data_IF_414904031475
#
_entry.id   IF_414904031475
#
_cell.length_a   1.000
_cell.length_b   1.000
_cell.length_c   1.000
_cell.angle_alpha   90.00
_cell.angle_beta   90.00
_cell.angle_gamma   90.00
#
_symmetry.space_group_name_H-M   'P 1'
#
loop_
_entity.id
_entity.type
_entity.pdbx_description
1 polymer ?
#
# COMPACT_ATOMS: atom_id res chain seq x y z
N UNK A 1 -9.35 -4.65 -26.27
CA UNK A 1 -8.48 -5.16 -25.12
C UNK A 1 -7.43 -4.58 -25.52
N UNK A 2 -7.16 -3.25 -25.23
CA UNK A 2 -6.11 -2.69 -25.23
C UNK A 2 -5.08 -2.30 -23.60
N UNK A 3 -4.13 -3.17 -23.61
CA UNK A 3 -3.33 -3.50 -22.31
C UNK A 3 -2.43 -2.37 -22.61
N UNK A 4 -2.78 -1.52 -21.57
CA UNK A 4 -2.15 -0.03 -21.60
C UNK A 4 -0.14 -0.80 -20.71
N UNK A 5 0.44 -1.68 -21.28
CA UNK A 5 1.23 -2.55 -20.79
C UNK A 5 2.48 -1.68 -20.79
N UNK A 6 3.03 -0.41 -22.24
CA UNK A 6 3.67 0.17 -22.21
C UNK A 6 4.21 0.71 -21.20
N UNK A 7 4.02 1.20 -19.65
CA UNK A 7 4.28 1.86 -18.16
C UNK A 7 4.45 1.42 -17.90
N UNK A 8 4.16 -0.26 -17.95
CA UNK A 8 4.71 -1.48 -16.99
C UNK A 8 6.07 -2.19 -17.53
N UNK A 9 5.77 -2.06 -18.75
CA UNK A 9 7.22 -2.71 -19.41
C UNK A 9 8.25 -1.42 -18.93
N UNK A 10 8.14 -0.53 -19.55
CA UNK A 10 9.36 0.86 -19.50
C UNK A 10 9.91 0.46 -18.18
N UNK A 11 9.14 0.42 -17.09
CA UNK A 11 9.64 0.41 -15.80
C UNK A 11 10.48 -0.75 -15.48
N UNK A 12 10.04 -2.26 -15.84
CA UNK A 12 10.99 -3.36 -15.75
C UNK A 12 11.95 -3.24 -16.85
N UNK A 13 12.08 -2.25 -18.38
CA UNK A 13 13.10 -2.19 -18.82
C UNK A 13 14.21 -1.34 -18.53
N UNK A 14 13.74 -0.24 -17.69
CA UNK A 14 14.56 0.31 -16.48
C UNK A 14 15.98 0.40 -15.58
N UNK A 15 14.44 -0.84 -14.85
CA UNK A 15 15.13 -1.93 -13.49
C UNK A 15 16.17 -2.81 -14.27
N UNK A 16 15.97 -3.43 -15.47
CA UNK A 16 16.58 -4.17 -15.78
C UNK A 16 18.14 -3.91 -16.78
N UNK A 17 17.91 -2.83 -17.11
CA UNK A 17 19.53 -1.96 -17.52
C UNK A 17 19.91 -1.40 -16.10
N UNK A 18 19.37 -0.94 -15.50
CA UNK A 18 19.89 -0.30 -13.97
C UNK A 18 21.05 -1.78 -13.25
N UNK A 19 20.22 -2.96 -13.31
CA UNK A 19 20.84 -4.04 -13.12
C UNK A 19 21.99 -4.23 -14.36
N UNK A 20 22.42 -3.70 -15.01
CA UNK A 20 23.36 -3.82 -15.91
C UNK A 20 23.16 -5.17 -16.99
N UNK A 21 21.87 -5.14 -17.65
CA UNK A 21 21.67 -6.00 -18.40
C UNK A 21 21.15 -4.75 -19.99
N UNK A 22 21.60 -5.35 -20.77
CA UNK A 22 21.63 -5.33 -22.18
C UNK A 22 19.60 -5.44 -22.93
N UNK A 23 18.75 -4.20 -22.96
CA UNK A 23 17.56 -4.48 -22.66
C UNK A 23 17.13 -3.81 -24.32
N UNK A 24 16.37 -5.20 -24.48
CA UNK A 24 15.40 -4.83 -26.26
C UNK A 24 14.37 -4.23 -25.27
N UNK A 25 13.97 -2.79 -26.30
CA UNK A 25 12.50 -2.46 -25.82
C UNK A 25 11.75 -3.35 -26.30
N UNK A 26 10.64 -3.78 -25.33
CA UNK A 26 9.58 -4.28 -25.68
C UNK A 26 8.53 -3.68 -26.71
N UNK A 27 8.58 -2.61 -27.80
CA UNK A 27 8.08 -1.82 -28.63
C UNK A 27 8.94 -2.44 -30.01
N UNK A 28 10.27 -2.27 -29.66
CA UNK A 28 11.17 -3.25 -30.97
C UNK A 28 10.43 -4.55 -31.13
N UNK A 29 10.37 -5.32 -29.54
CA UNK A 29 10.05 -6.38 -29.90
C UNK A 29 8.43 -6.62 -30.66
N UNK A 30 7.00 -5.69 -30.34
CA UNK A 30 6.16 -5.80 -30.55
C UNK A 30 5.86 -5.70 -32.45
N UNK A 31 7.38 -4.47 -32.34
CA UNK A 31 7.41 -4.21 -34.15
C UNK A 31 7.61 -5.54 -34.98
N UNK A 32 8.39 -6.19 -34.10
CA UNK A 32 9.05 -7.51 -35.19
C UNK A 32 8.15 -8.46 -34.77
N UNK A 33 6.95 -8.65 -33.83
CA UNK A 33 6.42 -9.41 -34.13
C UNK A 33 5.24 -9.45 -34.83
N UNK A 34 4.82 -8.38 -34.98
CA UNK A 34 4.12 -7.79 -36.27
C UNK A 34 3.99 -8.10 -37.67
N UNK A 35 5.44 -9.14 -37.60
CA UNK A 35 5.72 -9.53 -38.91
C UNK A 35 5.30 -11.27 -39.03
N UNK A 36 4.40 -11.46 -37.85
CA UNK A 36 3.62 -12.96 -37.85
C UNK A 36 4.92 -14.02 -37.22
N UNK A 37 5.66 -13.56 -36.88
CA UNK A 37 6.86 -14.50 -36.06
C UNK A 37 6.46 -14.33 -34.42
N UNK A 38 6.08 -15.60 -33.41
CA UNK A 38 6.57 -15.51 -32.26
C UNK A 38 7.46 -14.61 -31.45
N UNK A 39 7.22 -14.31 -30.41
CA UNK A 39 8.01 -13.97 -29.36
C UNK A 39 9.10 -14.28 -29.66
N UNK A 40 9.83 -15.82 -29.65
CA UNK A 40 10.98 -15.99 -29.00
C UNK A 40 11.67 -15.77 -30.45
N UNK A 41 10.95 -16.66 -31.65
CA UNK A 41 11.31 -16.08 -32.81
C UNK A 41 12.07 -14.32 -32.81
N UNK A 42 11.10 -13.38 -32.53
CA UNK A 42 11.13 -11.92 -32.94
C UNK A 42 12.59 -11.62 -31.68
N UNK A 43 12.64 -12.15 -30.73
CA UNK A 43 13.58 -11.96 -29.59
C UNK A 43 15.26 -12.49 -30.22
N UNK A 44 14.86 -13.66 -30.76
CA UNK A 44 16.52 -14.44 -31.31
C UNK A 44 16.89 -13.40 -32.17
N UNK A 45 15.81 -13.10 -33.63
CA UNK A 45 16.25 -12.28 -34.34
C UNK A 45 16.95 -11.01 -34.07
N UNK A 46 16.96 -10.26 -32.80
CA UNK A 46 17.28 -9.40 -32.24
C UNK A 46 18.27 -9.38 -31.46
N UNK A 47 18.37 -10.94 -31.06
CA UNK A 47 19.55 -11.13 -30.33
C UNK A 47 19.87 -11.22 -29.00
N UNK A 48 18.42 -11.59 -28.73
CA UNK A 48 18.06 -11.79 -27.10
C UNK A 48 18.26 -13.01 -26.52
N UNK A 49 18.95 -12.86 -25.75
CA UNK A 49 19.43 -14.26 -25.26
C UNK A 49 18.30 -15.07 -24.28
N UNK A 50 17.89 -13.95 -23.38
CA UNK A 50 16.76 -14.10 -22.34
C UNK A 50 15.33 -13.42 -22.97
N UNK A 51 14.03 -14.14 -23.10
CA UNK A 51 12.57 -13.27 -23.33
C UNK A 51 11.99 -13.57 -21.19
N UNK A 52 11.65 -11.98 -20.91
CA UNK A 52 10.86 -12.29 -20.25
C UNK A 52 9.42 -12.18 -20.51
N UNK A 53 8.29 -13.12 -19.96
CA UNK A 53 7.07 -13.73 -20.49
C UNK A 53 6.50 -13.20 -19.31
N UNK A 54 5.45 -12.27 -19.08
CA UNK A 54 4.64 -11.52 -18.50
C UNK A 54 3.16 -12.58 -18.50
N UNK A 55 3.28 -13.25 -17.73
CA UNK A 55 1.69 -13.81 -17.37
C UNK A 55 0.57 -13.51 -16.80
N UNK A 56 0.98 -12.32 -15.79
CA UNK A 56 -0.06 -12.00 -15.53
C UNK A 56 0.78 -10.67 -13.96
N UNK A 57 0.06 -9.41 -14.49
CA UNK A 57 0.15 -8.52 -13.79
C UNK A 57 -1.38 -7.86 -13.05
N UNK A 58 -1.13 -8.24 -11.98
CA UNK A 58 -3.12 -8.39 -11.42
C UNK A 58 -2.92 -6.80 -10.14
N UNK A 59 -4.05 -6.18 -10.42
CA UNK A 59 -4.22 -5.09 -9.27
C UNK A 59 -5.34 -5.48 -8.54
N UNK A 60 -5.29 -5.90 -7.02
CA UNK A 60 -5.77 -6.40 -6.18
C UNK A 60 -6.40 -5.73 -5.12
N UNK A 61 -7.37 -5.66 -4.50
CA UNK A 61 -7.70 -5.38 -2.69
C UNK A 61 -7.41 -6.30 -2.01
N UNK A 62 -6.44 -6.37 -1.06
CA UNK A 62 -6.27 -7.00 -0.24
C UNK A 62 -7.12 -6.70 1.28
N UNK A 63 -8.15 -6.88 1.86
CA UNK A 63 -8.73 -6.75 3.70
C UNK A 63 -7.15 -7.00 4.28
N UNK A 64 -7.07 -6.33 4.92
CA UNK A 64 -5.60 -6.97 6.31
C UNK A 64 -6.44 -7.40 6.85
N UNK A 65 -8.07 -7.38 7.54
CA UNK A 65 -8.07 -7.90 8.92
C UNK A 65 -9.20 -8.90 8.75
N UNK A 66 -9.39 -10.34 8.56
CA UNK A 66 -9.64 -11.13 9.18
C UNK A 66 -9.55 -10.98 10.78
N UNK A 67 -8.52 -10.59 11.21
CA UNK A 67 -7.99 -10.76 12.33
C UNK A 67 -7.44 -9.15 13.29
N UNK A 68 -8.31 -8.16 12.41
CA UNK A 68 -7.42 -6.86 12.71
C UNK A 68 -7.88 -6.64 14.37
N UNK A 69 -6.74 -6.90 15.24
CA UNK A 69 -7.17 -6.81 16.68
C UNK A 69 -7.16 -5.33 17.29
N UNK A 70 -7.82 -5.37 17.66
CA UNK A 70 -8.27 -3.77 18.45
C UNK A 70 -7.99 -3.38 19.52
N UNK A 71 -6.53 -3.22 20.20
CA UNK A 71 -7.09 -3.15 21.35
C UNK A 71 -7.43 -1.74 22.09
N UNK A 72 -7.40 -1.58 23.35
CA UNK A 72 -8.77 -1.00 24.17
C UNK A 72 -7.96 -0.70 25.54
N UNK A 73 -7.39 0.36 25.79
CA UNK A 73 -6.97 0.79 27.12
C UNK A 73 -7.45 1.57 27.48
N UNK A 74 -8.04 1.29 29.04
CA UNK A 74 -9.01 2.66 29.47
C UNK A 74 -8.28 3.09 30.75
N UNK A 75 -8.28 4.55 31.29
CA UNK A 75 -7.59 5.09 31.93
C UNK A 75 -8.06 6.02 32.76
N UNK A 76 -8.32 5.83 34.66
CA UNK A 76 -8.67 7.22 35.10
C UNK A 76 -8.14 8.26 35.04
N UNK A 77 -9.21 9.36 34.60
CA UNK A 77 -8.05 10.74 34.44
C UNK A 77 -8.78 11.97 35.02
N UNK A 78 -7.77 12.87 34.99
CA UNK A 78 -7.98 13.76 35.74
C UNK A 78 -8.85 14.83 35.63
N UNK A 79 -8.80 16.01 35.91
CA UNK A 79 -9.68 17.09 35.38
C UNK A 79 -9.17 18.07 34.11
N UNK A 80 -7.62 17.67 33.82
CA UNK A 80 -7.44 17.97 32.74
C UNK A 80 -7.44 17.12 31.64
N UNK A 81 -7.81 16.01 31.95
CA UNK A 81 -7.88 15.02 30.80
C UNK A 81 -6.20 14.18 30.94
N UNK A 82 -5.67 14.24 31.76
CA UNK A 82 -4.35 13.61 32.11
C UNK A 82 -4.98 11.88 32.47
N UNK A 83 -4.52 11.22 31.95
CA UNK A 83 -4.44 9.53 32.01
C UNK A 83 -3.18 9.48 33.33
N UNK A 84 -4.10 8.92 34.52
CA UNK A 84 -3.67 8.91 35.73
C UNK A 84 -3.09 7.70 36.31
N UNK A 85 -3.72 6.54 35.97
CA UNK A 85 -3.24 4.92 35.76
C UNK A 85 -4.62 4.62 35.39
N UNK A 86 -4.20 3.09 35.00
CA UNK A 86 -5.02 2.09 34.04
C UNK A 86 -6.18 1.87 35.09
N UNK A 87 -7.85 1.93 34.29
CA UNK A 87 -8.72 1.24 34.65
C UNK A 87 -9.36 -0.16 34.31
N UNK A 88 -9.11 -1.03 34.76
CA UNK A 88 -10.01 -2.59 34.52
C UNK A 88 -11.04 -2.15 34.56
N UNK A 89 -12.46 -2.23 33.28
CA UNK A 89 -13.29 -2.18 33.56
C UNK A 89 -14.19 -3.55 33.31
N UNK A 90 -15.30 -3.84 34.43
CA UNK A 90 -15.69 -5.33 34.04
C UNK A 90 -16.20 -5.16 32.60
N UNK A 91 -16.60 -6.77 31.88
CA UNK A 91 -16.72 -6.98 30.63
C UNK A 91 -18.46 -6.13 29.86
N UNK A 92 -19.68 -6.14 30.40
CA UNK A 92 -20.13 -4.83 30.34
C UNK A 92 -20.14 -3.77 30.13
N UNK A 93 -19.75 -3.05 31.06
CA UNK A 93 -18.99 -1.88 30.63
C UNK A 93 -18.22 -1.99 29.54
N UNK A 94 -17.36 -2.73 29.44
CA UNK A 94 -16.29 -2.18 28.30
C UNK A 94 -16.76 -2.77 26.58
N UNK A 95 -18.27 -3.71 27.16
CA UNK A 95 -18.96 -3.44 25.91
C UNK A 95 -19.74 -2.43 25.71
N UNK A 96 -20.10 -1.77 26.62
CA UNK A 96 -20.88 -1.05 26.37
C UNK A 96 -20.22 -0.06 25.69
N UNK A 97 -19.09 0.81 26.23
CA UNK A 97 -18.34 1.47 25.63
C UNK A 97 -17.86 1.47 24.08
N UNK A 98 -17.75 0.03 23.69
CA UNK A 98 -17.06 -0.02 22.56
C UNK A 98 -18.58 0.15 21.68
N UNK A 99 -19.08 -0.03 21.89
CA UNK A 99 -20.91 0.21 20.92
C UNK A 99 -21.11 1.62 21.31
N UNK A 100 -20.88 2.51 22.21
CA UNK A 100 -21.49 3.88 22.19
C UNK A 100 -20.39 5.13 21.64
N UNK A 101 -19.05 4.56 21.79
CA UNK A 101 -17.73 5.43 21.47
C UNK A 101 -16.94 5.03 20.30
N UNK A 102 -16.97 3.63 19.75
CA UNK A 102 -15.94 3.20 19.04
C UNK A 102 -16.36 2.62 17.89
N UNK A 103 -17.07 1.69 17.93
CA UNK A 103 -18.51 0.90 16.95
C UNK A 103 -17.89 1.16 15.82
N UNK A 104 -18.40 2.77 15.68
CA UNK A 104 -18.67 3.53 14.32
C UNK A 104 -17.37 4.33 13.69
N UNK A 105 -16.31 4.29 14.72
CA UNK A 105 -14.82 4.31 14.17
C UNK A 105 -14.15 3.08 13.27
N UNK A 106 -14.50 2.14 14.56
CA UNK A 106 -14.01 0.97 14.51
C UNK A 106 -14.70 0.33 12.55
N UNK A 107 -15.93 0.42 12.41
CA UNK A 107 -16.44 0.01 11.27
C UNK A 107 -16.01 0.92 10.32
N UNK A 108 -15.60 2.00 10.17
CA UNK A 108 -15.53 3.57 9.42
C UNK A 108 -14.39 3.14 8.74
N UNK A 109 -13.18 2.38 9.36
CA UNK A 109 -11.71 2.14 9.22
C UNK A 109 -11.64 1.63 7.73
N UNK A 110 -10.95 2.30 6.31
CA UNK A 110 -10.43 0.97 5.66
C UNK A 110 -9.62 0.13 5.92
N UNK A 111 -10.08 -0.55 5.93
CA UNK A 111 -8.84 -2.26 5.76
C UNK A 111 -8.27 -2.45 4.61
N UNK A 112 -9.55 -2.22 3.74
CA UNK A 112 -8.89 -2.30 1.85
C UNK A 112 -7.06 -1.93 1.73
N UNK A 113 -6.73 -2.89 1.36
CA UNK A 113 -4.89 -2.38 0.96
C UNK A 113 -5.35 -2.97 -0.64
N UNK A 114 -4.25 -2.09 -1.37
CA UNK A 114 -3.80 -1.90 -2.91
C UNK A 114 -2.91 -3.06 -2.40
N UNK A 115 -2.55 -4.11 -3.61
CA UNK A 115 -1.84 -4.93 -3.55
C UNK A 115 -1.40 -5.23 -5.21
N UNK A 116 -0.16 -5.74 -5.53
CA UNK A 116 0.06 -6.22 -7.15
C UNK A 116 0.38 -7.73 -6.96
N UNK A 117 -0.45 -8.60 -8.24
CA UNK A 117 0.57 -9.55 -7.93
C UNK A 117 1.29 -9.79 -9.53
N UNK A 118 2.16 -9.81 -9.93
CA UNK A 118 3.27 -10.28 -10.92
C UNK A 118 3.42 -11.58 -10.35
N UNK A 119 3.08 -12.30 -12.08
CA UNK A 119 3.54 -13.54 -12.50
C UNK A 119 4.23 -13.67 -13.39
N UNK A 120 5.38 -13.99 -13.52
CA UNK A 120 6.47 -13.80 -14.61
C UNK A 120 7.18 -15.11 -15.09
N UNK A 121 8.04 -15.27 -16.01
CA UNK A 121 8.87 -16.45 -16.60
C UNK A 121 10.38 -15.83 -17.36
N UNK A 122 11.53 -16.14 -16.93
CA UNK A 122 12.20 -15.92 -18.26
C UNK A 122 12.17 -16.75 -19.43
N UNK A 123 12.14 -17.21 -20.15
CA UNK A 123 12.44 -17.69 -21.38
C UNK A 123 14.18 -17.87 -22.17
N UNK A 124 14.81 -19.03 -22.00
CA UNK A 124 15.85 -19.06 -23.12
C UNK A 124 15.56 -19.41 -24.39
N UNK A 125 16.13 -17.83 -25.25
CA UNK A 125 15.99 -17.74 -26.59
C UNK A 125 15.88 -18.99 -27.49
N UNK A 126 17.08 -19.55 -27.71
CA UNK A 126 17.92 -20.60 -28.03
C UNK A 126 16.86 -21.75 -28.03
N UNK A 127 15.83 -22.25 -26.76
CA UNK A 127 15.66 -23.10 -26.73
C UNK A 127 14.35 -23.13 -26.73
N UNK A 128 13.67 -21.85 -26.10
CA UNK A 128 12.03 -22.03 -26.13
C UNK A 128 12.05 -22.54 -24.72
N UNK A 129 13.01 -22.64 -23.63
CA UNK A 129 12.66 -23.47 -22.77
C UNK A 129 12.82 -22.15 -21.49
N UNK A 130 11.65 -22.05 -20.83
CA UNK A 130 11.84 -21.34 -19.34
C UNK A 130 12.80 -21.70 -18.43
N UNK A 131 13.53 -21.10 -18.26
CA UNK A 131 14.54 -21.19 -17.09
C UNK A 131 14.46 -20.30 -16.07
N UNK A 132 13.92 -19.46 -15.56
CA UNK A 132 13.22 -18.96 -14.71
C UNK A 132 11.57 -18.98 -13.85
N UNK A 133 11.48 -18.84 -13.09
CA UNK A 133 9.77 -18.39 -12.56
C UNK A 133 9.82 -17.40 -11.29
N UNK A 134 8.65 -16.50 -11.59
CA UNK A 134 8.55 -15.58 -10.33
C UNK A 134 7.16 -14.78 -10.37
N UNK A 135 6.77 -15.59 -8.76
CA UNK A 135 5.36 -15.17 -8.58
C UNK A 135 5.54 -14.27 -7.25
N UNK A 136 5.13 -13.10 -6.94
CA UNK A 136 4.97 -11.97 -5.79
C UNK A 136 3.98 -11.42 -5.88
N UNK A 137 3.31 -11.59 -4.61
CA UNK A 137 2.16 -10.41 -4.05
C UNK A 137 2.93 -9.45 -3.43
N UNK A 138 2.90 -8.70 -3.73
CA UNK A 138 3.38 -7.05 -3.00
C UNK A 138 2.03 -6.09 -2.33
N UNK A 139 1.90 -5.93 -1.86
CA UNK A 139 0.33 -5.32 -0.92
C UNK A 139 0.88 -3.77 -0.08
N UNK A 140 0.40 -2.89 -0.50
CA UNK A 140 0.88 -1.66 0.24
C UNK A 140 1.44 -1.64 1.93
N UNK A 141 2.42 -1.43 2.39
CA UNK A 141 2.73 -1.66 3.69
C UNK A 141 2.22 -0.82 4.95
N UNK A 142 1.41 0.11 4.05
CA UNK A 142 1.29 1.25 4.99
C UNK A 142 0.66 0.74 6.35
N UNK A 143 1.67 0.99 7.66
CA UNK A 143 0.66 0.51 9.22
C UNK A 143 0.54 1.70 8.94
N UNK A 144 -1.18 1.35 9.71
CA UNK A 144 -2.08 2.42 9.89
C UNK A 144 -2.40 2.37 11.79
N UNK A 145 -1.73 3.46 12.06
CA UNK A 145 -2.34 3.69 13.58
C UNK A 145 -3.20 4.66 13.68
N UNK A 146 -4.45 4.02 13.41
CA UNK A 146 -5.97 4.31 13.78
C UNK A 146 -5.93 4.25 15.11
N UNK A 147 -5.63 5.52 15.77
CA UNK A 147 -6.19 5.82 17.32
C UNK A 147 -7.41 7.00 17.40
N UNK A 148 -8.26 6.37 18.14
CA UNK A 148 -9.20 7.16 18.98
C UNK A 148 -8.97 7.25 20.32
N UNK A 149 -9.13 8.80 21.15
CA UNK A 149 -9.20 8.58 22.45
C UNK A 149 -10.35 9.45 22.64
N UNK A 150 -11.25 9.10 23.70
CA UNK A 150 -12.17 9.81 24.12
C UNK A 150 -12.27 9.80 25.56
N UNK A 151 -12.73 10.93 25.75
CA UNK A 151 -12.68 11.19 27.28
C UNK A 151 -14.13 11.29 27.61
N UNK A 152 -14.36 10.72 28.74
CA UNK A 152 -15.88 10.48 29.34
C UNK A 152 -16.03 10.61 30.59
N UNK A 153 -17.62 11.43 31.04
CA UNK A 153 -17.39 11.65 32.36
C UNK A 153 -18.32 10.76 32.95
N UNK A 154 -18.32 9.63 33.64
CA UNK A 154 -19.91 8.70 33.74
C UNK A 154 -20.48 8.50 35.30
N UNK A 155 -21.59 8.69 35.40
CA UNK A 155 -22.18 8.22 36.64
C UNK A 155 -21.83 7.09 37.57
N UNK A 156 -21.90 7.23 38.58
CA UNK A 156 -21.94 6.02 39.42
C UNK A 156 -22.35 4.64 39.47
N UNK A 157 -22.49 4.55 38.27
CA UNK A 157 -22.90 3.11 37.42
C UNK A 157 -22.32 2.64 36.38
N UNK A 158 -21.06 3.45 35.74
CA UNK A 158 -20.96 3.43 34.62
C UNK A 158 -21.28 3.15 33.53
N UNK A 159 -22.80 3.66 33.07
CA UNK A 159 -23.66 3.22 32.06
C UNK A 159 -24.43 4.33 31.75
N UNK A 160 -23.88 5.48 32.41
CA UNK A 160 -24.42 7.28 31.73
C UNK A 160 -23.10 7.88 31.96
N UNK A 161 -22.76 7.65 30.73
CA UNK A 161 -21.44 8.43 30.53
C UNK A 161 -21.43 9.65 29.42
N UNK A 162 -21.17 10.94 29.58
CA UNK A 162 -20.98 11.76 28.76
C UNK A 162 -19.92 12.03 28.23
N UNK A 163 -19.15 12.59 27.24
CA UNK A 163 -18.35 13.28 26.69
C UNK A 163 -18.17 14.49 27.34
N UNK A 164 -16.91 14.40 27.77
CA UNK A 164 -16.05 15.30 28.89
C UNK A 164 -14.91 16.24 27.92
N UNK A 165 -15.32 17.64 27.87
CA UNK A 165 -14.03 18.18 27.38
C UNK A 165 -13.45 19.21 28.43
N UNK A 166 -11.90 18.68 29.00
CA UNK A 166 -11.38 19.35 29.61
C UNK A 166 -11.11 20.90 29.70
N UNK A 167 -10.80 21.55 30.96
CA UNK A 167 -11.17 22.86 30.86
C UNK A 167 -9.88 23.98 30.64
N UNK A 168 -8.55 22.94 30.20
CA UNK A 168 -7.63 23.34 29.27
C UNK A 168 -7.34 22.82 28.50
N UNK A 169 -8.04 23.20 27.03
CA UNK A 169 -7.47 23.55 25.37
C UNK A 169 -7.66 24.41 25.35
N UNK A 170 -6.95 25.56 25.57
CA UNK A 170 -6.22 26.20 24.89
C UNK A 170 -5.91 25.51 23.46
N UNK A 171 -6.50 25.57 22.06
CA UNK A 171 -5.26 24.55 21.09
C UNK A 171 -3.81 25.29 21.45
N UNK A 172 -3.22 24.38 21.66
CA UNK A 172 -1.85 24.35 21.74
C UNK A 172 -1.53 24.74 19.77
N UNK A 173 -1.48 25.75 19.70
CA UNK A 173 -1.22 26.30 18.35
C UNK A 173 -0.07 25.35 18.29
N UNK A 174 0.32 23.81 17.20
CA UNK A 174 1.46 23.55 16.70
C UNK A 174 2.25 24.94 16.50
N UNK A 175 3.44 24.89 17.32
CA UNK A 175 4.61 25.55 17.21
C UNK A 175 5.23 24.88 16.20
N UNK A 176 4.43 24.69 14.78
CA UNK A 176 5.45 24.66 13.33
C UNK A 176 6.39 26.39 13.44
N UNK A 177 7.22 25.70 13.86
CA UNK A 177 8.49 26.68 13.49
C UNK A 177 9.05 25.26 12.15
N UNK A 178 8.30 25.76 10.80
CA UNK A 178 8.90 25.73 9.76
C UNK A 178 9.24 26.88 9.42
N UNK A 179 10.46 27.44 9.11
CA UNK A 179 11.12 27.64 7.98
C UNK A 179 11.46 27.37 6.95
N UNK A 180 10.36 27.75 6.30
CA UNK A 180 10.66 27.21 4.27
C UNK A 180 9.91 27.83 3.64
N UNK A 181 10.62 28.57 3.05
CA UNK A 181 9.99 29.26 1.54
C UNK A 181 8.36 28.61 1.62
N UNK A 182 7.52 29.72 1.13
CA UNK A 182 6.27 29.36 0.51
C UNK A 182 6.37 29.17 -1.09
N UNK A 183 6.81 28.45 -1.74
CA UNK A 183 6.24 28.02 -3.10
C UNK A 183 4.94 27.39 -3.31
N UNK A 184 3.69 28.03 -3.09
CA UNK A 184 2.89 28.26 -3.12
C UNK A 184 2.60 27.23 -4.47
N UNK A 185 2.87 25.67 -4.44
CA UNK A 185 2.22 25.07 -5.63
C UNK A 185 1.13 24.13 -4.71
N UNK A 186 -0.23 25.42 -5.25
CA UNK A 186 -1.33 24.75 -5.10
C UNK A 186 -2.01 23.36 -6.40
N UNK A 187 -1.39 21.83 -6.30
CA UNK A 187 -2.42 21.01 -6.72
C UNK A 187 -2.98 20.42 -5.88
N UNK A 188 -4.40 20.96 -5.82
CA UNK A 188 -5.31 19.92 -5.41
C UNK A 188 -5.39 18.50 -6.34
N UNK A 189 -4.79 17.92 -4.98
CA UNK A 189 -4.37 16.07 -5.52
C UNK A 189 -5.56 15.58 -5.93
N UNK A 190 -6.27 15.09 -6.65
CA UNK A 190 -7.55 14.35 -6.70
C UNK A 190 -7.52 12.93 -6.09
N UNK A 191 -8.18 12.55 -5.65
CA UNK A 191 -8.19 11.15 -5.03
C UNK A 191 -7.91 10.22 -6.19
N UNK A 192 -8.10 10.08 -7.16
CA UNK A 192 -7.77 8.95 -8.12
C UNK A 192 -6.01 9.61 -8.54
N UNK A 193 -5.86 10.94 -8.38
CA UNK A 193 -4.11 11.24 -9.05
C UNK A 193 -3.43 10.18 -7.57
N UNK A 194 -4.02 10.11 -6.10
CA UNK A 194 -3.35 9.36 -5.07
C UNK A 194 -3.87 7.77 -5.44
N UNK A 195 -3.85 7.50 -5.63
CA UNK A 195 -4.25 5.79 -6.04
C UNK A 195 -3.96 5.39 -7.28
N UNK A 196 -3.71 6.09 -8.37
CA UNK A 196 -2.72 6.05 -9.23
C UNK A 196 -0.83 6.03 -8.93
N UNK A 197 -0.42 7.01 -7.76
CA UNK A 197 0.44 7.28 -6.96
C UNK A 197 0.85 5.91 -6.50
N UNK A 198 0.20 5.80 -6.00
CA UNK A 198 0.43 3.83 -5.02
C UNK A 198 0.46 3.35 -5.45
N UNK A 199 -0.37 3.15 -6.87
CA UNK A 199 -0.30 1.69 -7.71
C UNK A 199 1.35 1.98 -8.29
N UNK A 200 1.75 2.95 -9.30
CA UNK A 200 3.12 3.17 -9.80
C UNK A 200 3.92 2.71 -8.80
N UNK A 201 4.17 3.61 -7.19
CA UNK A 201 5.02 3.18 -6.37
C UNK A 201 5.37 1.30 -6.19
N UNK A 202 3.60 0.44 -5.82
CA UNK A 202 3.71 -0.79 -5.42
C UNK A 202 4.34 -1.77 -6.82
N UNK A 203 4.34 -1.24 -8.06
CA UNK A 203 4.26 -1.31 -9.44
C UNK A 203 5.94 -1.77 -9.33
N UNK A 204 6.37 -0.81 -8.98
CA UNK A 204 8.21 -0.14 -8.82
C UNK A 204 8.86 -1.06 -8.14
N UNK A 205 8.36 -1.35 -6.73
CA UNK A 205 8.60 -2.08 -5.65
C UNK A 205 8.67 -3.80 -6.29
N UNK A 206 7.57 -3.88 -6.92
CA UNK A 206 7.35 -5.37 -7.16
C UNK A 206 8.51 -5.35 -8.49
N UNK A 207 8.46 -4.75 -9.15
CA UNK A 207 9.68 -4.97 -10.34
C UNK A 207 10.93 -4.88 -9.97
N UNK A 208 11.43 -4.06 -9.07
CA UNK A 208 12.82 -4.51 -8.23
C UNK A 208 12.83 -5.49 -7.46
N UNK A 209 11.92 -5.61 -7.19
CA UNK A 209 11.98 -7.55 -6.34
C UNK A 209 12.77 -8.38 -7.58
N UNK A 210 11.59 -8.55 -8.76
CA UNK A 210 11.49 -9.27 -9.71
C UNK A 210 13.14 -9.23 -10.22
N UNK A 211 13.64 -7.83 -10.78
CA UNK A 211 14.46 -7.71 -11.59
C UNK A 211 16.20 -8.49 -9.87
N UNK A 212 16.05 -8.11 -8.90
CA UNK A 212 16.76 -8.38 -7.67
C UNK A 212 17.14 -10.00 -7.73
N UNK A 213 15.36 -10.86 -7.57
CA UNK A 213 15.82 -12.19 -7.89
C UNK A 213 16.06 -12.70 -9.13
N UNK A 214 15.79 -12.00 -10.42
CA UNK A 214 16.80 -12.27 -11.52
C UNK A 214 18.26 -12.73 -11.31
N UNK A 215 18.61 -11.35 -10.65
CA UNK A 215 20.05 -11.17 -10.69
C UNK A 215 21.06 -11.88 -9.97
N UNK A 216 20.61 -13.37 -9.10
CA UNK A 216 20.96 -13.36 -8.11
C UNK A 216 21.17 -14.97 -8.93
#
# INVERSE_FOLDING_TARGET
MRTTCGVEMAELEKKLAKAGYRVISWKVLEREMSNKVSATEAAGSLGAEALFQINSLERSQKHIGKDALWEREFYDTNESGAKIREHAFDDPTRAYFKKQYFDQFESNVDLERLAITLDANAVFVKTGESIWYYRWTYADPAAIDYRKEVLVKCKSDNRDCADFKPRSQNPIEPKMTVAGESEAVSVTEKPEDKKEAMYAQLLSTVMSDLVRNFSK
#
